data_IF_757198109374
#
_entry.id   IF_757198109374
#
_cell.length_a   1.000
_cell.length_b   1.000
_cell.length_c   1.000
_cell.angle_alpha   90.00
_cell.angle_beta   90.00
_cell.angle_gamma   90.00
#
_symmetry.space_group_name_H-M   'P 1'
#
loop_
_entity.id
_entity.type
_entity.pdbx_description
1 polymer ?
#
# COMPACT_ATOMS: atom_id res chain seq x y z
N UNK A 1 -1.80 18.04 9.14
CA UNK A 1 0.16 17.87 9.28
C UNK A 1 0.16 15.97 7.65
N UNK A 2 0.44 16.52 7.05
CA UNK A 2 0.91 15.52 6.50
C UNK A 2 1.83 14.23 6.80
N UNK A 3 1.62 13.23 6.59
CA UNK A 3 2.47 12.17 7.22
C UNK A 3 4.05 12.63 6.14
N UNK A 4 5.22 12.20 6.69
CA UNK A 4 6.33 12.31 6.07
C UNK A 4 6.72 10.58 5.33
N UNK A 5 7.32 10.83 4.07
CA UNK A 5 7.73 10.06 3.12
C UNK A 5 7.94 8.55 3.33
N UNK A 6 9.05 8.67 4.39
CA UNK A 6 9.42 7.54 5.40
C UNK A 6 8.01 7.02 6.66
N UNK A 7 7.05 7.49 6.99
CA UNK A 7 5.91 7.02 7.54
C UNK A 7 5.16 6.38 6.30
N UNK A 8 4.89 7.36 5.49
CA UNK A 8 4.08 6.30 4.40
C UNK A 8 4.26 4.96 3.95
N UNK A 9 5.60 4.71 3.68
CA UNK A 9 6.65 3.69 3.11
C UNK A 9 6.10 2.57 4.28
N UNK A 10 6.41 3.15 5.50
CA UNK A 10 6.75 2.00 6.62
C UNK A 10 4.97 2.13 6.23
N UNK A 11 3.74 2.91 6.61
CA UNK A 11 2.65 1.93 6.34
C UNK A 11 2.16 1.53 5.38
N UNK A 12 2.79 1.60 3.89
CA UNK A 12 2.41 0.90 3.00
C UNK A 12 2.78 -0.88 3.30
N UNK A 13 4.31 -0.56 4.01
CA UNK A 13 4.94 -2.53 4.38
C UNK A 13 4.10 -2.78 4.99
N UNK A 14 3.41 -2.30 6.06
CA UNK A 14 2.20 -2.59 6.81
C UNK A 14 1.07 -3.31 6.10
N UNK A 15 0.33 -2.36 5.76
CA UNK A 15 -0.56 -2.96 4.32
C UNK A 15 -0.18 -4.02 3.47
N UNK A 16 1.07 -4.43 2.48
CA UNK A 16 1.66 -5.35 1.95
C UNK A 16 1.78 -6.48 2.96
N UNK A 17 2.42 -6.46 4.37
CA UNK A 17 2.45 -7.43 5.09
C UNK A 17 0.87 -8.02 5.86
N UNK A 18 0.40 -7.42 5.90
CA UNK A 18 -1.06 -7.74 6.04
C UNK A 18 -2.02 -8.03 4.85
N UNK A 19 -1.36 -7.59 3.62
CA UNK A 19 -2.00 -8.19 2.57
C UNK A 19 -1.69 -10.03 2.48
N UNK A 20 -0.82 -9.74 2.73
CA UNK A 20 0.02 -11.26 2.24
C UNK A 20 -0.20 -12.12 3.37
N UNK A 21 -1.05 -11.87 4.44
CA UNK A 21 -1.43 -12.88 5.33
C UNK A 21 -3.30 -12.97 5.06
N UNK A 22 -3.74 -12.10 3.89
CA UNK A 22 -5.05 -12.38 3.80
C UNK A 22 -5.20 -13.22 2.06
N UNK A 23 -5.28 -15.13 2.44
CA UNK A 23 -5.48 -15.29 1.57
C UNK A 23 -6.25 -15.29 0.61
N UNK A 24 -7.06 -14.59 0.83
CA UNK A 24 -8.66 -14.20 -0.16
C UNK A 24 -8.02 -12.87 -0.71
N UNK A 25 -7.65 -11.84 -0.60
CA UNK A 25 -7.10 -10.96 -1.24
C UNK A 25 -5.83 -10.47 -1.57
N UNK A 26 -4.67 -11.29 -1.62
CA UNK A 26 -3.21 -11.89 -1.79
C UNK A 26 -3.59 -11.94 -3.40
N UNK A 27 -4.32 -12.92 -3.96
CA UNK A 27 -4.81 -13.30 -5.24
C UNK A 27 -5.35 -12.14 -5.47
N UNK A 28 -6.22 -12.07 -5.17
CA UNK A 28 -6.82 -10.49 -5.73
C UNK A 28 -5.89 -9.59 -6.38
N UNK A 29 -5.13 -9.44 -5.47
CA UNK A 29 -4.24 -8.00 -5.39
C UNK A 29 -2.88 -8.40 -6.28
N UNK A 30 -2.42 -9.58 -6.64
CA UNK A 30 -1.87 -10.14 -7.75
C UNK A 30 -2.44 -10.03 -8.63
N UNK A 31 -3.46 -10.37 -9.03
CA UNK A 31 -4.27 -9.94 -10.33
C UNK A 31 -4.87 -9.12 -10.81
N UNK A 32 -4.89 -7.64 -9.86
CA UNK A 32 -4.87 -6.56 -10.35
C UNK A 32 -3.91 -5.90 -11.02
N UNK A 33 -2.58 -6.11 -9.80
CA UNK A 33 -1.55 -5.19 -10.35
C UNK A 33 -0.52 -5.88 -11.44
N UNK A 34 -1.08 -7.48 -11.28
CA UNK A 34 0.21 -8.18 -12.27
C UNK A 34 1.49 -8.71 -11.66
N UNK A 35 1.84 -8.11 -10.38
CA UNK A 35 2.75 -8.89 -9.73
C UNK A 35 2.53 -10.54 -9.02
N UNK A 36 3.27 -10.59 -8.64
CA UNK A 36 3.81 -12.22 -8.47
C UNK A 36 4.57 -12.42 -7.00
N UNK A 37 4.52 -13.31 -6.42
CA UNK A 37 4.86 -13.25 -4.70
C UNK A 37 5.86 -12.99 -4.74
N UNK A 38 7.31 -13.32 -5.92
CA UNK A 38 8.86 -13.00 -5.75
C UNK A 38 8.73 -11.41 -6.00
N UNK A 39 7.82 -10.59 -7.01
CA UNK A 39 7.62 -9.44 -7.12
C UNK A 39 7.26 -8.49 -5.62
N UNK A 40 6.40 -9.35 -4.86
CA UNK A 40 6.39 -8.73 -3.61
C UNK A 40 7.80 -8.14 -2.78
N UNK A 41 8.69 -9.34 -3.11
CA UNK A 41 10.01 -9.12 -1.81
C UNK A 41 10.38 -8.28 -2.86
N UNK A 42 10.49 -8.30 -3.82
CA UNK A 42 12.06 -7.41 -4.89
C UNK A 42 11.33 -6.03 -5.06
N UNK A 43 10.49 -5.78 -4.90
CA UNK A 43 9.19 -4.37 -5.28
C UNK A 43 9.16 -3.91 -3.43
N UNK A 44 9.25 -4.20 -2.52
CA UNK A 44 8.95 -3.98 -0.84
C UNK A 44 9.37 -2.83 -0.79
N UNK A 45 10.63 -2.75 -1.53
CA UNK A 45 11.79 -1.23 -1.25
C UNK A 45 11.21 0.21 -2.15
N UNK A 46 10.51 -0.32 -3.22
CA UNK A 46 10.11 0.59 -4.46
C UNK A 46 8.41 1.32 -3.85
N UNK A 47 8.95 3.09 -3.45
CA UNK A 47 8.38 3.59 -3.04
C UNK A 47 6.71 3.85 -4.13
N UNK A 48 7.20 3.43 -5.69
CA UNK A 48 6.06 3.05 -6.44
C UNK A 48 4.88 1.95 -6.29
N UNK A 49 5.73 0.59 -5.85
CA UNK A 49 5.02 -0.49 -5.67
C UNK A 49 4.07 -0.13 -4.18
N UNK A 50 4.88 0.23 -3.50
CA UNK A 50 4.20 0.49 -2.02
C UNK A 50 2.92 1.87 -2.45
N UNK A 51 2.91 2.10 -3.64
CA UNK A 51 1.78 3.03 -3.58
C UNK A 51 0.40 2.15 -4.28
N UNK A 52 1.53 1.09 -4.92
CA UNK A 52 0.04 0.92 -5.97
C UNK A 52 -0.48 -0.06 -4.55
N UNK A 53 0.02 -0.88 -3.47
CA UNK A 53 -0.45 -1.77 -2.74
C UNK A 53 -1.12 -0.87 -1.67
N UNK A 54 -1.30 0.80 -1.36
CA UNK A 54 -2.00 1.84 -0.78
C UNK A 54 -3.12 2.19 -1.74
N UNK A 55 -3.06 2.34 -3.09
CA UNK A 55 -4.05 2.15 -3.96
C UNK A 55 -5.10 0.78 -3.84
N UNK A 56 -4.48 -0.21 -4.43
CA UNK A 56 -5.31 -1.33 -4.04
C UNK A 56 -6.31 -1.53 -2.96
N UNK A 57 -5.69 -0.89 -1.61
CA UNK A 57 -6.43 -1.33 -0.41
C UNK A 57 -7.66 -0.44 -0.62
N UNK A 58 -7.79 0.89 -0.79
CA UNK A 58 -8.19 2.22 -0.81
C UNK A 58 -9.55 1.84 -2.05
N UNK A 59 -9.24 0.82 -2.73
CA UNK A 59 -10.35 0.09 -4.09
C UNK A 59 -11.64 -0.30 -3.16
N UNK A 60 -11.59 -1.02 -1.72
CA UNK A 60 -12.14 -0.95 -0.86
C UNK A 60 -12.56 -0.11 0.18
N UNK A 61 -13.40 0.56 0.76
CA UNK A 61 -13.62 0.92 2.22
C UNK A 61 -13.31 -0.21 2.89
N UNK A 62 -14.16 -1.64 2.81
CA UNK A 62 -13.84 -2.46 3.96
C UNK A 62 -12.49 -3.08 4.09
N UNK A 63 -11.63 -3.12 2.76
CA UNK A 63 -10.25 -3.86 3.64
C UNK A 63 -9.55 -2.00 3.57
N UNK A 64 -9.71 -1.01 3.82
CA UNK A 64 -9.57 0.00 4.20
C UNK A 64 -10.03 -0.06 5.96
N UNK A 65 -10.99 -0.30 6.30
CA UNK A 65 -11.64 -0.50 7.56
C UNK A 65 -10.80 -1.92 8.39
N UNK A 66 -10.52 -2.70 7.67
CA UNK A 66 -10.59 -4.26 8.27
C UNK A 66 -8.71 -4.04 8.76
N UNK A 67 -7.76 -3.58 7.87
CA UNK A 67 -6.89 -3.11 8.22
C UNK A 67 -6.35 -2.09 9.00
N UNK A 68 -7.35 -1.29 9.27
CA UNK A 68 -7.11 0.13 10.25
C UNK A 68 -7.44 -0.28 11.00
N UNK A 69 -8.43 -1.25 11.76
CA UNK A 69 -8.55 -2.47 12.74
C UNK A 69 -7.46 -2.89 13.33
N UNK A 70 -7.22 -3.65 12.30
CA UNK A 70 -6.07 -5.07 12.38
C UNK A 70 -5.05 -4.26 13.49
N UNK A 71 -4.94 -3.34 12.72
CA UNK A 71 -3.47 -2.06 12.78
C UNK A 71 -3.34 -1.09 13.82
N UNK A 72 -5.13 -1.29 14.76
CA UNK A 72 -4.96 0.02 15.51
C UNK A 72 -4.49 1.44 14.46
N UNK A 73 -4.08 1.54 13.46
CA UNK A 73 -4.30 2.83 12.91
C UNK A 73 -5.26 3.86 12.24
N UNK A 74 -5.26 5.59 12.31
CA UNK A 74 -6.00 5.73 11.68
C UNK A 74 -6.67 5.62 10.50
N UNK A 75 -8.29 5.73 10.22
CA UNK A 75 -8.72 5.39 8.79
C UNK A 75 -8.20 6.60 7.57
N UNK A 76 -7.93 8.10 8.01
CA UNK A 76 -7.48 8.60 7.43
C UNK A 76 -5.71 8.74 6.62
N UNK A 77 -5.15 7.93 7.15
CA UNK A 77 -3.93 7.45 7.46
C UNK A 77 -3.54 6.78 6.19
N UNK A 78 -3.88 6.12 5.47
CA UNK A 78 -3.70 5.27 4.28
C UNK A 78 -3.82 6.09 3.24
N UNK A 79 -4.77 6.83 3.56
CA UNK A 79 -5.00 8.08 2.41
C UNK A 79 -3.89 9.27 2.35
N UNK A 80 -3.91 9.52 3.61
CA UNK A 80 -2.64 10.48 3.42
C UNK A 80 -1.56 9.67 3.17
N UNK A 81 -1.29 8.24 3.23
CA UNK A 81 0.28 7.68 2.63
C UNK A 81 -0.25 7.56 1.09
N UNK A 82 -0.57 7.39 0.54
CA UNK A 82 -1.03 7.68 -1.02
C UNK A 82 -0.61 8.81 -1.72
N UNK A 83 -1.31 9.67 -0.57
CA UNK A 83 -0.89 11.18 -1.27
C UNK A 83 0.36 11.38 -1.65
N UNK A 84 1.30 11.20 -0.42
CA UNK A 84 2.48 11.08 0.17
C UNK A 84 3.40 10.61 -0.82
N UNK A 85 3.20 9.27 -1.29
CA UNK A 85 3.82 8.05 -2.18
C UNK A 85 3.81 8.61 -3.76
N UNK A 86 2.31 9.15 -3.84
CA UNK A 86 1.88 9.21 -4.93
C UNK A 86 2.37 10.34 -5.43
N UNK A 87 2.76 11.42 -4.98
CA UNK A 87 3.32 13.04 -5.22
C UNK A 87 4.95 12.59 -5.06
N UNK A 88 5.73 11.69 -4.40
CA UNK A 88 6.91 11.32 -4.33
C UNK A 88 7.59 10.88 -5.83
N UNK A 89 6.84 10.51 -6.81
CA UNK A 89 7.04 10.07 -7.96
C UNK A 89 7.33 11.44 -8.79
N UNK A 90 8.69 11.57 -8.26
CA UNK A 90 9.73 12.33 -9.89
C UNK A 90 9.02 11.74 -11.33
N UNK A 91 8.11 12.40 -11.95
CA UNK A 91 7.98 11.98 -13.11
C UNK A 91 9.30 12.08 -14.14
N UNK A 92 9.80 10.83 -14.27
CA UNK A 92 10.57 11.12 -15.24
C UNK A 92 10.44 10.55 -16.39
N UNK A 93 9.58 11.66 -16.76
CA UNK A 93 9.55 11.53 -18.51
C UNK A 93 10.95 11.42 -19.26
N UNK A 94 11.21 10.24 -19.63
CA UNK A 94 12.08 10.45 -20.74
C UNK A 94 11.77 10.78 -22.00
#
# INVERSE_FOLDING_TARGET
MAISAESAETLALKVLGWLVGNEELLPVFLGATGATTEDLRERAGESEFLSSVLDFLMLDDSWVVDFCDANAVPYDLPGQARMQLSGGSDVHWT
#
